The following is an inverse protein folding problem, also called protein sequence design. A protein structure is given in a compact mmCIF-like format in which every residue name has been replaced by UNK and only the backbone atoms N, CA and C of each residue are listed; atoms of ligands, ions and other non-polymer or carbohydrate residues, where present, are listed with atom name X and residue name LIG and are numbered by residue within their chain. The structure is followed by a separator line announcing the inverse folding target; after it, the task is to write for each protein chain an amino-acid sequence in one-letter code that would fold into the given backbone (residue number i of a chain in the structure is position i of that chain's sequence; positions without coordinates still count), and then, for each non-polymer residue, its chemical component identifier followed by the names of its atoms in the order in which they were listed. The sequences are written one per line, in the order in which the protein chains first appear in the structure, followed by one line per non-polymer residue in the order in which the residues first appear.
data_IF_668151280984
#
_entry.id   IF_668151280984
#
_cell.length_a   1.000
_cell.length_b   1.000
_cell.length_c   1.000
_cell.angle_alpha   90.00
_cell.angle_beta   90.00
_cell.angle_gamma   90.00
#
_symmetry.space_group_name_H-M   'P 1'
#
loop_
_entity.id
_entity.type
_entity.pdbx_description
1 polymer ?
#
# COMPACT_ATOMS: atom_id res chain seq x y z
N UNK A 1 -20.15 -7.58 24.77
CA UNK A 1 -21.05 -8.00 24.05
C UNK A 1 -20.74 -7.65 22.85
N UNK A 2 -20.48 -5.98 22.34
CA UNK A 2 -20.57 -5.02 21.37
C UNK A 2 -19.16 -5.60 20.51
N UNK A 3 -17.82 -5.95 21.19
CA UNK A 3 -17.03 -6.63 20.09
C UNK A 3 -17.72 -7.75 19.34
N UNK A 4 -18.45 -8.60 19.81
CA UNK A 4 -19.04 -10.15 19.47
C UNK A 4 -20.03 -9.44 18.09
N UNK A 5 -20.46 -8.41 18.28
CA UNK A 5 -22.16 -7.99 17.37
C UNK A 5 -20.96 -6.99 16.36
N UNK A 6 -20.02 -6.31 16.88
CA UNK A 6 -19.05 -5.91 15.60
C UNK A 6 -18.21 -6.93 14.46
N UNK A 7 -17.62 -8.17 15.14
CA UNK A 7 -16.83 -9.03 14.46
C UNK A 7 -18.20 -9.66 14.31
N UNK A 8 -19.30 -10.40 14.23
CA UNK A 8 -19.91 -11.16 13.84
C UNK A 8 -20.82 -10.30 12.75
N UNK A 9 -20.95 -9.36 12.75
CA UNK A 9 -21.72 -8.33 11.99
C UNK A 9 -20.69 -8.46 10.75
N UNK A 10 -19.48 -7.57 10.74
CA UNK A 10 -18.58 -7.66 10.03
C UNK A 10 -18.47 -8.96 8.81
N UNK A 11 -18.05 -10.20 9.66
CA UNK A 11 -17.90 -11.19 8.55
C UNK A 11 -18.55 -11.92 8.41
N UNK A 12 -20.09 -11.65 8.74
CA UNK A 12 -21.31 -11.85 7.73
C UNK A 12 -21.10 -10.94 6.38
N UNK A 13 -21.35 -10.01 6.63
CA UNK A 13 -21.55 -9.11 5.62
C UNK A 13 -20.51 -9.20 4.64
N UNK A 14 -18.96 -9.49 4.88
CA UNK A 14 -18.29 -10.15 4.07
C UNK A 14 -18.44 -11.27 3.54
N UNK A 15 -19.11 -11.84 3.79
CA UNK A 15 -19.21 -13.20 2.99
C UNK A 15 -20.36 -12.75 2.11
N UNK A 16 -21.16 -11.85 2.08
CA UNK A 16 -22.19 -11.22 0.85
C UNK A 16 -21.70 -10.91 -0.17
N UNK A 17 -20.37 -10.73 -0.16
CA UNK A 17 -19.48 -10.26 -1.45
C UNK A 17 -19.93 -8.57 -1.58
N UNK A 18 -20.46 -8.07 -0.58
CA UNK A 18 -20.43 -6.22 -0.83
C UNK A 18 -19.57 -5.88 -0.77
N UNK A 19 -19.31 -4.74 -1.14
CA UNK A 19 -18.03 -3.31 -1.68
C UNK A 19 -18.03 -3.01 -0.10
N UNK A 20 -16.57 -3.02 0.62
CA UNK A 20 -16.19 -3.01 2.05
C UNK A 20 -16.67 -1.59 2.77
N UNK A 21 -16.80 -1.22 2.04
CA UNK A 21 -17.19 0.28 1.99
C UNK A 21 -18.41 0.08 2.46
N UNK A 22 -19.48 -0.34 2.48
CA UNK A 22 -21.04 -0.58 2.15
C UNK A 22 -20.96 -1.52 3.57
N UNK A 23 -20.16 -2.90 3.71
CA UNK A 23 -19.67 -3.31 4.97
C UNK A 23 -20.04 -2.62 6.22
N UNK A 24 -18.95 -1.73 5.68
CA UNK A 24 -18.61 -0.56 6.98
C UNK A 24 -19.50 0.21 7.81
N UNK A 25 -20.62 0.67 6.59
CA UNK A 25 -21.44 1.67 7.14
C UNK A 25 -22.50 0.59 7.57
N UNK A 26 -23.26 -0.71 7.06
CA UNK A 26 -23.79 -1.41 7.77
C UNK A 26 -23.82 -1.85 9.04
N UNK A 27 -21.86 -2.13 9.42
CA UNK A 27 -21.47 -2.37 10.88
C UNK A 27 -21.94 -1.60 11.71
N UNK A 28 -21.93 -0.08 11.26
CA UNK A 28 -21.65 0.76 11.97
C UNK A 28 -23.38 1.28 12.69
N UNK A 29 -24.27 0.85 11.64
CA UNK A 29 -26.15 1.03 11.20
C UNK A 29 -26.48 0.02 12.82
N UNK A 30 -25.75 -1.11 12.63
CA UNK A 30 -26.13 -2.36 13.24
C UNK A 30 -25.38 -1.85 14.56
N UNK A 31 -24.81 -1.42 15.44
CA UNK A 31 -23.59 -1.22 16.37
C UNK A 31 -24.78 0.00 16.87
N UNK A 32 -24.91 1.02 16.19
CA UNK A 32 -25.68 1.93 16.44
C UNK A 32 -27.21 1.55 17.09
N UNK A 33 -27.88 0.61 16.16
CA UNK A 33 -29.31 -0.57 16.32
C UNK A 33 -29.23 -0.77 18.22
N UNK A 34 -28.08 -1.64 18.02
CA UNK A 34 -27.41 -2.44 19.30
C UNK A 34 -27.61 -1.79 20.39
N UNK A 35 -26.56 -0.58 20.39
CA UNK A 35 -26.26 0.58 21.86
C UNK A 35 -27.81 1.06 22.11
N UNK A 36 -29.02 0.94 21.09
CA UNK A 36 -30.13 1.70 21.59
C UNK A 36 -29.84 3.54 21.40
N UNK A 37 -28.73 3.44 20.02
CA UNK A 37 -28.45 5.10 19.90
C UNK A 37 -28.97 5.47 18.40
N UNK A 38 -29.47 4.51 18.50
CA UNK A 38 -30.72 4.57 16.94
C UNK A 38 -31.31 5.95 16.41
N UNK A 39 -31.81 6.63 17.21
CA UNK A 39 -33.15 7.81 17.30
C UNK A 39 -31.84 8.93 17.55
N UNK A 40 -31.10 8.92 18.03
CA UNK A 40 -30.25 10.03 19.09
C UNK A 40 -28.86 10.40 18.31
N UNK A 41 -28.27 9.72 17.55
CA UNK A 41 -26.60 9.81 16.90
C UNK A 41 -26.48 9.30 14.93
N UNK A 42 -27.63 9.60 14.38
CA UNK A 42 -27.24 9.41 13.59
C UNK A 42 -26.83 10.25 12.68
N UNK A 43 -27.26 11.88 13.08
CA UNK A 43 -26.16 13.14 12.19
C UNK A 43 -24.36 12.63 13.08
N UNK A 44 -24.65 12.37 13.89
CA UNK A 44 -23.27 12.75 14.19
C UNK A 44 -22.42 11.66 13.58
N UNK A 45 -22.72 10.42 13.34
CA UNK A 45 -21.72 9.13 12.35
C UNK A 45 -21.86 9.83 11.02
N UNK A 46 -23.05 10.73 10.52
CA UNK A 46 -22.68 11.25 8.91
C UNK A 46 -21.56 12.58 9.45
N UNK A 47 -21.42 13.30 10.63
CA UNK A 47 -20.43 13.90 11.26
C UNK A 47 -19.06 13.08 10.70
N UNK A 48 -19.26 11.97 11.53
CA UNK A 48 -17.47 11.32 11.24
C UNK A 48 -17.36 11.03 10.20
N UNK A 49 -18.24 10.81 9.47
CA UNK A 49 -18.31 10.25 7.31
C UNK A 49 -17.01 11.39 7.20
N UNK A 50 -17.76 12.96 7.30
CA UNK A 50 -17.77 14.51 6.75
C UNK A 50 -15.70 14.31 7.48
N UNK A 51 -16.12 14.64 8.38
CA UNK A 51 -14.81 14.58 9.45
C UNK A 51 -13.91 13.80 9.55
N UNK A 52 -13.41 12.55 8.88
CA UNK A 52 -12.71 11.22 8.52
C UNK A 52 -12.19 11.45 7.38
N UNK A 53 -12.97 11.78 6.54
CA UNK A 53 -12.73 12.66 5.07
C UNK A 53 -11.89 13.35 5.08
N UNK A 54 -12.34 15.25 5.95
CA UNK A 54 -11.68 16.26 6.26
C UNK A 54 -10.40 16.23 6.60
N UNK A 55 -9.67 15.40 6.48
CA UNK A 55 -8.49 15.42 6.70
C UNK A 55 -7.06 15.85 6.05
N UNK A 56 -5.82 16.95 6.34
CA UNK A 56 -5.42 17.79 6.14
C UNK A 56 -4.62 17.22 5.10
N UNK A 57 -4.15 15.76 6.15
CA UNK A 57 -3.15 14.66 5.90
C UNK A 57 -3.25 13.90 4.48
N UNK A 58 -4.61 13.48 4.53
CA UNK A 58 -5.51 12.48 4.09
C UNK A 58 -5.37 13.43 1.92
N UNK A 59 -5.12 14.59 2.43
CA UNK A 59 -4.80 15.04 0.70
C UNK A 59 -3.54 14.82 0.08
N UNK A 60 -2.52 14.28 0.87
CA UNK A 60 -1.66 13.04 0.37
C UNK A 60 -2.22 12.37 -0.45
N UNK A 61 -2.73 11.60 -0.57
CA UNK A 61 -3.35 10.05 -0.52
C UNK A 61 -4.19 10.63 -2.63
N UNK A 62 -4.62 11.58 -2.93
CA UNK A 62 -4.92 11.92 -3.72
C UNK A 62 -3.77 12.40 -4.36
N UNK A 63 -2.92 12.79 -3.92
CA UNK A 63 -1.49 13.40 -4.89
C UNK A 63 -0.33 11.84 -5.25
N UNK A 64 -0.69 10.97 -4.22
CA UNK A 64 0.62 9.88 -4.93
C UNK A 64 -0.39 9.40 -5.77
N UNK A 65 -1.84 9.12 -5.60
CA UNK A 65 -2.66 8.22 -6.46
C UNK A 65 -2.57 9.26 -8.00
N UNK A 66 -2.68 10.43 -8.08
CA UNK A 66 -1.90 11.31 -9.20
C UNK A 66 -1.07 11.08 -9.60
N UNK A 67 0.22 11.56 -9.03
CA UNK A 67 1.77 11.11 -9.37
C UNK A 67 2.25 9.76 -9.98
N UNK A 68 1.45 8.37 -9.48
CA UNK A 68 1.68 7.20 -9.72
C UNK A 68 1.16 7.11 -11.61
N UNK A 69 -0.23 7.11 -11.61
CA UNK A 69 -1.22 7.20 -12.70
C UNK A 69 -0.42 8.12 -13.97
N UNK A 70 0.43 9.37 -13.48
CA UNK A 70 1.40 9.88 -14.19
C UNK A 70 2.49 9.37 -15.07
N UNK A 71 3.19 8.46 -14.03
CA UNK A 71 4.38 7.73 -14.00
C UNK A 71 4.17 6.66 -14.78
N UNK A 72 2.75 5.78 -15.04
CA UNK A 72 2.15 4.50 -15.57
C UNK A 72 2.13 4.89 -17.03
N UNK A 73 1.69 6.38 -17.62
CA UNK A 73 1.69 6.76 -18.51
C UNK A 73 2.54 7.56 -19.51
N UNK A 74 3.42 7.89 -18.52
CA UNK A 74 4.90 8.56 -18.76
C UNK A 74 6.16 8.11 -18.79
N UNK A 75 6.42 6.72 -18.97
CA UNK A 75 6.93 6.09 -19.55
C UNK A 75 8.16 5.50 -18.55
N UNK A 76 7.70 6.26 -17.23
CA UNK A 76 9.03 5.37 -16.03
C UNK A 76 8.86 4.16 -15.88
N UNK A 77 7.78 3.13 -15.66
CA UNK A 77 7.67 2.07 -15.79
C UNK A 77 8.73 1.30 -16.50
N UNK A 78 8.53 1.78 -18.03
CA UNK A 78 9.40 0.96 -18.93
C UNK A 78 11.17 1.09 -18.66
N UNK A 79 11.47 2.64 -18.07
CA UNK A 79 12.47 2.84 -17.57
C UNK A 79 13.23 2.46 -16.23
N UNK A 80 12.67 1.80 -15.72
CA UNK A 80 12.57 1.07 -14.43
C UNK A 80 12.99 -0.25 -14.44
N UNK A 81 11.82 -0.78 -15.94
CA UNK A 81 12.28 -2.43 -16.48
C UNK A 81 13.56 -2.29 -17.12
N UNK A 82 13.67 -1.14 -17.94
CA UNK A 82 15.15 -1.23 -18.49
C UNK A 82 16.21 -1.47 -17.85
N UNK A 83 16.33 -0.37 -16.60
CA UNK A 83 17.33 -0.41 -15.57
C UNK A 83 17.27 -1.53 -14.71
N UNK A 84 16.78 -2.34 -14.30
CA UNK A 84 16.45 -3.49 -13.69
C UNK A 84 17.64 -4.71 -14.75
N UNK A 85 17.19 -4.76 -16.19
CA UNK A 85 17.51 -5.13 -16.87
C UNK A 85 18.82 -5.21 -16.35
N UNK A 86 19.50 -4.50 -16.54
CA UNK A 86 20.76 -3.87 -16.91
C UNK A 86 21.61 -4.42 -15.80
N UNK A 87 20.61 -4.19 -14.48
CA UNK A 87 21.36 -5.34 -12.99
C UNK A 87 21.09 -6.62 -12.95
N UNK A 88 20.14 -6.84 -13.02
CA UNK A 88 19.84 -8.38 -12.76
C UNK A 88 19.75 -9.48 -14.03
N UNK A 89 19.53 -8.41 -14.97
CA UNK A 89 19.21 -9.39 -16.97
C UNK A 89 19.96 -10.67 -17.06
N UNK A 90 21.32 -10.67 -16.72
CA UNK A 90 22.43 -11.32 -16.88
C UNK A 90 22.46 -12.78 -16.06
N UNK A 91 21.45 -12.94 -15.25
CA UNK A 91 21.28 -13.58 -14.37
C UNK A 91 20.42 -15.17 -14.75
N UNK A 92 20.36 -16.59 -14.75
CA UNK A 92 19.71 -17.36 -15.02
C UNK A 92 18.57 -17.25 -14.40
N UNK A 93 17.36 -17.05 -15.25
CA UNK A 93 15.69 -16.51 -15.25
C UNK A 93 15.78 -15.25 -14.73
N UNK A 94 16.78 -14.24 -15.74
CA UNK A 94 17.18 -12.66 -15.33
C UNK A 94 15.72 -12.09 -15.56
N UNK A 95 14.48 -12.52 -16.25
CA UNK A 95 13.35 -11.78 -16.18
C UNK A 95 12.61 -11.28 -14.82
N UNK A 96 12.37 -12.55 -13.98
CA UNK A 96 12.23 -12.54 -13.05
C UNK A 96 12.68 -11.59 -11.95
N UNK A 97 14.02 -11.69 -11.43
CA UNK A 97 14.57 -10.68 -10.47
C UNK A 97 14.72 -9.54 -11.54
N UNK A 98 14.57 -9.29 -12.77
CA UNK A 98 13.66 -8.04 -13.28
C UNK A 98 12.92 -7.31 -12.79
N UNK A 99 11.24 -8.71 -12.74
CA UNK A 99 10.28 -8.01 -12.52
C UNK A 99 10.26 -7.65 -11.14
N UNK A 100 10.97 -8.43 -10.05
CA UNK A 100 11.05 -8.31 -8.72
C UNK A 100 12.09 -6.63 -8.04
N UNK A 101 12.50 -6.42 -9.11
CA UNK A 101 13.61 -5.29 -9.06
C UNK A 101 12.81 -4.46 -9.41
N UNK A 102 12.22 -4.07 -10.63
CA UNK A 102 11.01 -3.11 -11.21
C UNK A 102 10.23 -2.82 -10.27
N UNK A 103 9.21 -4.26 -9.34
CA UNK A 103 8.43 -3.40 -8.44
C UNK A 103 8.60 -3.30 -7.48
N UNK A 104 10.08 -3.62 -7.22
CA UNK A 104 10.50 -2.56 -5.91
C UNK A 104 10.59 -1.24 -6.22
N UNK A 105 11.58 -0.79 -7.25
CA UNK A 105 12.08 0.90 -7.27
C UNK A 105 10.38 1.28 -7.84
N UNK A 106 9.62 0.67 -8.66
CA UNK A 106 8.08 1.39 -8.39
C UNK A 106 7.26 1.66 -7.42
N UNK A 107 6.90 0.32 -6.39
CA UNK A 107 6.71 0.19 -5.06
C UNK A 107 6.70 1.87 -4.77
N UNK A 108 7.79 2.24 -4.28
CA UNK A 108 8.34 3.58 -3.72
C UNK A 108 7.71 4.99 -4.88
N UNK A 109 7.00 4.83 -6.00
CA UNK A 109 6.26 5.41 -6.55
C UNK A 109 4.77 5.62 -6.49
N UNK A 110 4.31 4.45 -6.62
CA UNK A 110 2.68 4.42 -6.37
C UNK A 110 2.04 3.82 -5.52
N UNK A 111 3.10 3.18 -3.82
CA UNK A 111 2.40 3.09 -2.58
C UNK A 111 0.92 2.34 -2.86
N UNK A 112 0.38 1.44 -3.67
CA UNK A 112 -0.15 0.75 -3.99
C UNK A 112 -0.36 -0.77 -4.97
N UNK A 113 -0.28 -1.58 -4.26
CA UNK A 113 -0.01 -3.31 -4.82
C UNK A 113 -1.18 -3.37 -5.91
N UNK A 114 -1.95 -2.88 -6.20
CA UNK A 114 -3.07 -3.28 -7.11
C UNK A 114 -2.77 -2.36 -8.28
N UNK A 115 -2.03 -1.04 -8.11
CA UNK A 115 -1.93 -0.29 -9.50
C UNK A 115 -0.93 -0.95 -9.91
N UNK A 116 0.74 -1.29 -9.40
CA UNK A 116 1.59 -1.49 -9.61
C UNK A 116 1.69 -3.12 -10.43
N UNK A 117 0.89 -4.11 -10.05
CA UNK A 117 0.45 -5.10 -11.15
C UNK A 117 -0.53 -4.41 -12.26
N UNK A 118 -1.36 -3.63 -12.18
CA UNK A 118 -1.98 -3.19 -12.98
C UNK A 118 -0.33 -2.30 -14.61
N UNK A 119 0.22 -1.46 -13.99
CA UNK A 119 1.10 -0.76 -14.35
C UNK A 119 1.88 -1.78 -15.18
N UNK A 120 2.69 -2.57 -13.98
CA UNK A 120 3.94 -3.48 -14.50
C UNK A 120 3.94 -4.41 -15.03
N UNK A 121 2.24 -5.24 -14.85
CA UNK A 121 1.99 -6.72 -15.01
C UNK A 121 1.54 -6.90 -16.56
N UNK A 122 1.01 -5.83 -17.07
CA UNK A 122 0.90 -5.68 -18.73
C UNK A 122 2.37 -5.73 -19.60
N UNK A 123 3.33 -5.26 -18.90
CA UNK A 123 4.45 -5.15 -19.79
C UNK A 123 5.50 -6.87 -19.23
N UNK A 124 5.14 -6.78 -18.20
CA UNK A 124 6.09 -8.41 -17.57
C UNK A 124 5.59 -9.56 -17.74
N UNK A 125 4.37 -9.60 -17.84
CA UNK A 125 3.84 -10.97 -18.03
C UNK A 125 3.94 -11.18 -19.25
N UNK A 126 3.70 -10.45 -20.17
CA UNK A 126 3.85 -11.22 -21.76
C UNK A 126 5.42 -10.93 -21.89
N UNK A 127 5.95 -10.29 -21.34
CA UNK A 127 7.58 -10.84 -21.82
C UNK A 127 8.02 -11.72 -21.00
N UNK A 128 7.50 -12.28 -20.13
CA UNK A 128 7.87 -13.90 -19.50
C UNK A 128 7.26 -14.37 -20.00
N UNK A 129 6.37 -14.63 -20.46
CA UNK A 129 5.76 -15.85 -21.26
C UNK A 129 6.18 -15.70 -22.61
N UNK A 130 6.70 -14.69 -23.82
CA UNK A 130 7.08 -14.50 -24.52
C UNK A 130 8.61 -15.52 -24.40
N UNK A 131 9.54 -15.41 -23.61
CA UNK A 131 10.45 -15.54 -22.66
C UNK A 131 10.48 -17.24 -22.79
N UNK A 132 9.49 -17.98 -22.34
CA UNK A 132 9.28 -18.92 -22.61
C UNK A 132 8.57 -19.37 -20.89
N UNK A 133 8.25 -18.89 -19.66
CA UNK A 133 7.43 -18.88 -18.81
C UNK A 133 5.84 -19.32 -18.73
N UNK A 134 5.98 -20.32 -17.99
CA UNK A 134 4.64 -19.85 -17.42
C UNK A 134 3.70 -18.90 -16.87
N UNK A 135 2.31 -18.63 -17.58
CA UNK A 135 1.64 -17.25 -17.73
C UNK A 135 1.31 -17.70 -15.92
N UNK A 136 0.73 -18.21 -15.25
CA UNK A 136 0.53 -18.46 -13.77
C UNK A 136 1.48 -18.20 -13.28
N UNK A 137 2.98 -18.80 -13.47
CA UNK A 137 4.18 -18.34 -12.69
C UNK A 137 4.59 -17.12 -13.28
N UNK A 138 4.17 -16.26 -14.20
CA UNK A 138 4.86 -14.72 -14.44
C UNK A 138 3.52 -14.26 -13.64
N UNK A 139 2.30 -14.63 -13.85
CA UNK A 139 1.25 -13.43 -12.97
C UNK A 139 1.69 -13.78 -11.17
N UNK A 140 1.81 -14.68 -11.00
CA UNK A 140 1.65 -15.42 -9.64
C UNK A 140 3.09 -14.55 -9.00
N UNK A 141 4.85 -14.36 -9.81
CA UNK A 141 5.60 -13.92 -9.36
C UNK A 141 5.12 -12.03 -9.44
N UNK A 142 4.12 -11.45 -10.36
CA UNK A 142 4.07 -10.16 -10.46
C UNK A 142 3.52 -9.58 -9.23
N UNK A 143 2.30 -10.40 -9.05
CA UNK A 143 1.23 -10.20 -7.22
C UNK A 143 2.24 -10.15 -6.67
N UNK A 144 2.94 -11.18 -6.65
CA UNK A 144 3.84 -11.42 -5.35
C UNK A 144 5.06 -10.27 -5.19
N UNK A 145 5.43 -9.80 -6.17
CA UNK A 145 6.40 -8.50 -5.96
C UNK A 145 5.97 -7.26 -5.66
N UNK A 146 4.53 -7.06 -6.17
CA UNK A 146 4.09 -6.14 -6.12
C UNK A 146 3.26 -5.47 -5.07
N UNK A 147 3.24 -6.53 -3.97
CA UNK A 147 3.26 -6.47 -2.41
C UNK A 147 4.52 -6.04 -1.64
N UNK A 148 5.68 -5.67 -2.30
CA UNK A 148 6.16 -4.66 -1.74
C UNK A 148 6.03 -3.02 -1.73
N UNK A 149 4.53 -2.83 -2.62
CA UNK A 149 4.45 -1.45 -2.96
C UNK A 149 3.65 -0.72 -1.03
N UNK A 150 2.88 -1.63 -0.22
CA UNK A 150 2.55 -1.40 0.74
C UNK A 150 3.67 -0.93 1.77
N UNK A 151 4.80 -1.27 1.58
CA UNK A 151 5.87 -1.55 2.85
C UNK A 151 6.79 0.00 1.98
N UNK A 152 7.56 -0.55 1.10
CA UNK A 152 8.36 0.80 0.28
C UNK A 152 7.94 1.71 0.49
N UNK A 153 8.33 2.73 1.12
CA UNK A 153 7.92 4.20 0.90
C UNK A 153 8.16 4.91 -0.67
N UNK A 154 7.90 6.15 -0.76
CA UNK A 154 6.44 6.38 0.06
C UNK A 154 5.32 5.28 -0.34
N UNK A 155 4.44 4.87 1.14
CA UNK A 155 3.24 3.85 0.62
C UNK A 155 1.83 4.43 1.33
N UNK A 156 0.93 4.44 0.18
CA UNK A 156 -0.12 4.78 0.94
C UNK A 156 -0.87 4.05 2.07
N UNK A 157 -0.80 2.69 2.43
CA UNK A 157 -0.91 2.30 3.41
C UNK A 157 -0.38 2.86 4.86
N UNK A 158 0.97 3.10 4.87
CA UNK A 158 1.89 3.84 5.55
C UNK A 158 1.20 5.09 6.07
N UNK A 159 0.55 5.96 5.18
CA UNK A 159 -0.18 7.57 5.02
C UNK A 159 -1.34 7.27 6.10
N UNK A 160 -2.02 6.28 5.72
CA UNK A 160 -3.40 5.96 6.23
C UNK A 160 -3.00 5.46 7.77
N UNK A 161 -1.88 5.01 7.80
CA UNK A 161 -2.02 4.47 8.95
C UNK A 161 -1.62 5.35 10.03
N UNK A 162 -0.06 6.10 9.76
CA UNK A 162 0.17 7.41 10.53
C UNK A 162 -1.19 8.18 10.59
N UNK A 163 -1.78 8.65 9.92
CA UNK A 163 -2.91 9.44 10.00
C UNK A 163 -4.25 8.72 11.10
N UNK A 164 -4.37 7.27 10.98
CA UNK A 164 -5.10 6.99 12.37
C UNK A 164 -4.26 6.79 13.44
N UNK A 165 -3.39 6.45 13.54
CA UNK A 165 -2.48 6.54 14.65
C UNK A 165 -2.20 7.78 15.25
N UNK A 166 -2.00 8.49 14.51
CA UNK A 166 -1.01 9.70 15.06
C UNK A 166 0.26 9.63 14.93
N UNK A 167 0.66 8.74 13.73
CA UNK A 167 1.87 8.40 13.84
C UNK A 167 2.80 9.47 12.76
N UNK A 168 4.23 9.74 12.70
CA UNK A 168 5.43 10.27 12.31
C UNK A 168 4.89 10.06 10.61
N UNK A 169 4.34 10.15 9.60
CA UNK A 169 4.35 9.60 7.99
C UNK A 169 6.25 9.28 7.80
N UNK A 170 6.91 10.50 8.20
CA UNK A 170 8.14 10.54 7.85
C UNK A 170 9.04 9.40 8.62
N UNK A 171 8.85 8.89 9.97
CA UNK A 171 9.23 8.25 10.67
C UNK A 171 8.88 6.46 10.19
N UNK A 172 7.93 6.64 9.55
CA UNK A 172 7.08 5.30 9.21
C UNK A 172 7.56 5.03 7.94
N UNK A 173 8.24 5.76 7.47
CA UNK A 173 8.29 5.93 5.96
C UNK A 173 10.07 5.36 5.80
N UNK A 174 10.81 5.95 6.83
CA UNK A 174 12.57 5.71 7.32
C UNK A 174 12.59 3.91 7.25
N UNK A 175 11.21 3.84 8.36
CA UNK A 175 11.01 2.46 9.24
C UNK A 175 11.04 1.23 8.12
N UNK A 176 10.08 1.73 7.31
CA UNK A 176 9.68 0.56 6.35
C UNK A 176 10.88 0.28 5.18
N UNK A 177 11.67 1.00 4.83
CA UNK A 177 12.78 0.89 3.87
C UNK A 177 13.47 -0.26 3.95
N UNK A 178 14.00 -0.33 5.40
CA UNK A 178 14.69 -1.91 5.76
C UNK A 178 13.87 -3.02 5.34
N UNK A 179 12.72 -3.49 6.08
CA UNK A 179 11.80 -4.70 5.69
C UNK A 179 11.25 -4.75 4.27
N UNK A 180 10.82 -3.80 3.61
CA UNK A 180 10.32 -3.23 2.18
C UNK A 180 11.93 -4.32 1.00
N UNK A 181 13.00 -3.66 1.60
CA UNK A 181 13.80 -4.22 1.13
C UNK A 181 14.21 -5.78 1.20
N UNK A 182 14.13 -5.77 2.17
CA UNK A 182 14.03 -7.62 2.98
C UNK A 182 12.72 -8.50 2.53
N UNK A 183 12.01 -8.18 1.76
CA UNK A 183 10.35 -8.46 1.66
C UNK A 183 11.06 -9.06 0.10
N UNK A 184 11.43 -7.77 -0.69
CA UNK A 184 11.85 -8.14 -2.16
C UNK A 184 13.19 -9.07 -2.26
N UNK A 185 13.91 -8.97 -1.37
CA UNK A 185 15.24 -9.99 -1.14
C UNK A 185 15.14 -11.43 -0.83
N UNK A 186 13.80 -11.37 0.07
CA UNK A 186 12.76 -12.88 0.55
C UNK A 186 12.46 -13.23 -0.57
N UNK A 187 11.74 -12.43 -1.56
CA UNK A 187 11.21 -12.71 -3.11
C UNK A 187 12.04 -13.06 -3.91
N UNK A 188 13.37 -12.54 -4.06
CA UNK A 188 14.30 -12.68 -5.08
C UNK A 188 15.13 -13.94 -4.54
N UNK A 189 15.50 -14.55 -3.38
CA UNK A 189 15.84 -15.90 -3.04
C UNK A 189 14.42 -17.00 -3.33
N UNK A 190 13.53 -16.97 -2.91
CA UNK A 190 12.31 -17.73 -3.26
C UNK A 190 12.30 -18.17 -5.16
N UNK A 191 12.60 -16.77 -5.79
CA UNK A 191 12.47 -16.74 -7.22
C UNK A 191 14.10 -17.77 -7.97
N UNK A 192 15.08 -17.31 -7.01
CA UNK A 192 15.98 -18.14 -7.24
C UNK A 192 16.25 -19.78 -6.64
N UNK A 193 15.14 -20.10 -5.92
CA UNK A 193 15.02 -21.81 -5.51
C UNK A 193 13.85 -22.06 -6.34
N UNK A 194 12.91 -21.31 -7.49
CA UNK A 194 11.74 -21.60 -8.09
C UNK A 194 12.23 -21.94 -9.53
N UNK A 195 13.38 -21.52 -9.60
CA UNK A 195 14.07 -21.03 -11.50
C UNK A 195 15.01 -21.90 -11.51
N UNK A 196 15.89 -22.53 -10.39
CA UNK A 196 16.69 -23.58 -10.60
C UNK A 196 15.45 -25.07 -11.24
N UNK A 197 14.20 -25.34 -10.72
CA UNK A 197 13.49 -26.45 -11.11
C UNK A 197 13.10 -26.00 -12.48
N UNK A 198 12.96 -24.74 -12.62
CA UNK A 198 12.61 -24.70 -13.79
C UNK A 198 13.38 -24.37 -15.22
N UNK A 199 12.93 -25.52 -16.93
CA UNK A 199 13.89 -25.39 -17.59
C UNK A 199 14.16 -24.06 -18.48
N UNK A 200 13.49 -22.99 -17.58
CA UNK A 200 13.80 -22.09 -18.28
C UNK A 200 15.30 -21.36 -18.12
N UNK A 201 16.28 -21.09 -19.74
CA UNK A 201 17.56 -20.09 -19.27
C UNK A 201 17.33 -19.02 -20.00
N UNK A 202 16.32 -17.92 -19.55
CA UNK A 202 16.06 -16.86 -20.01
C UNK A 202 17.34 -15.99 -19.21
N UNK A 203 18.44 -15.26 -20.00
CA UNK A 203 19.38 -14.23 -20.02
C UNK A 203 19.41 -13.08 -20.95
N UNK A 204 18.75 -12.18 -20.29
CA UNK A 204 18.88 -10.71 -21.09
C UNK A 204 20.31 -9.94 -21.12
N UNK A 205 20.47 -10.42 -21.85
CA UNK A 205 22.31 -9.58 -22.03
C UNK A 205 22.05 -8.27 -22.07
N UNK A 206 22.17 -7.63 -21.23
CA UNK A 206 21.92 -5.71 -22.00
C UNK A 206 24.11 -5.47 -22.49
N UNK A 207 23.74 -5.28 -23.65
CA UNK A 207 25.21 -4.75 -24.71
C UNK A 207 25.93 -3.67 -23.61
N UNK A 208 27.25 -3.55 -23.14
CA UNK A 208 28.10 -3.14 -22.17
C UNK A 208 27.86 -1.28 -22.80
N UNK A 209 27.44 -1.19 -24.32
CA UNK A 209 27.16 -0.18 -24.79
C UNK A 209 26.02 0.57 -24.64
N UNK A 210 24.95 0.39 -24.36
CA UNK A 210 24.18 0.52 -23.66
C UNK A 210 23.67 0.82 -21.74
N UNK A 211 24.63 0.11 -21.45
CA UNK A 211 24.25 -0.01 -19.93
C UNK A 211 24.35 1.96 -19.42
N UNK A 212 25.43 2.45 -19.85
CA UNK A 212 25.24 3.71 -19.50
C UNK A 212 23.97 4.81 -19.63
N UNK A 213 23.37 4.90 -21.42
CA UNK A 213 22.53 5.72 -21.10
C UNK A 213 21.39 4.99 -20.97
N UNK A 214 21.26 3.92 -20.49
CA UNK A 214 20.08 3.18 -19.77
C UNK A 214 19.89 3.87 -18.62
N UNK A 215 21.08 3.79 -17.92
CA UNK A 215 21.28 3.71 -16.15
C UNK A 215 20.77 5.58 -16.19
N UNK A 216 21.54 6.45 -17.18
CA UNK A 216 20.72 7.73 -17.09
C UNK A 216 19.81 8.17 -17.58
N UNK A 217 19.19 7.47 -18.61
CA UNK A 217 17.62 7.57 -18.78
C UNK A 217 16.92 7.04 -17.60
N UNK A 218 17.26 6.41 -16.10
CA UNK A 218 16.39 6.02 -15.29
C UNK A 218 16.69 6.74 -14.18
N UNK A 219 17.54 7.72 -14.40
CA UNK A 219 18.10 8.50 -13.06
C UNK A 219 16.62 9.29 -12.74
N UNK A 220 15.81 10.25 -13.30
CA UNK A 220 15.11 10.80 -12.82
C UNK A 220 13.31 9.91 -12.15
N UNK A 221 13.52 8.85 -12.59
CA UNK A 221 12.37 7.61 -11.81
C UNK A 221 12.97 7.70 -10.73
N UNK A 222 13.94 7.23 -10.32
CA UNK A 222 14.95 6.87 -9.54
C UNK A 222 15.22 7.96 -8.00
N UNK A 223 15.30 9.24 -8.44
CA UNK A 223 15.38 10.72 -7.60
C UNK A 223 14.20 10.65 -7.43
N UNK A 224 12.66 10.19 -7.61
CA UNK A 224 11.69 10.86 -7.24
C UNK A 224 11.36 10.15 -5.20
N UNK A 225 11.74 8.82 -5.46
CA UNK A 225 11.23 8.17 -3.70
C UNK A 225 12.28 8.83 -3.28
N UNK A 226 13.56 9.35 -3.62
CA UNK A 226 14.80 9.96 -2.49
C UNK A 226 14.35 11.31 -2.63
N UNK A 227 14.05 12.34 -3.23
CA UNK A 227 13.80 13.33 -3.06
C UNK A 227 12.59 13.33 -2.61
N UNK A 228 11.30 12.55 -2.14
CA UNK A 228 10.92 12.64 -1.15
C UNK A 228 10.91 12.46 0.05
N UNK A 229 11.41 10.86 0.64
CA UNK A 229 11.49 10.42 1.38
C UNK A 229 13.05 11.17 2.63
N UNK A 230 14.03 12.11 1.28
CA UNK A 230 14.97 13.33 2.23
C UNK A 230 14.41 14.30 2.54
N UNK A 231 12.92 14.58 1.38
CA UNK A 231 12.84 16.32 1.74
C UNK A 231 11.71 16.26 2.70
N UNK A 232 10.93 15.25 3.10
CA UNK A 232 9.90 14.85 4.43
C UNK A 232 11.24 14.68 5.93
N UNK A 233 11.96 13.74 5.34
CA UNK A 233 12.84 13.52 6.41
C UNK A 233 13.74 14.60 7.10
N UNK A 234 14.56 15.89 5.97
CA UNK A 234 14.95 17.09 6.53
C UNK A 234 13.65 18.45 7.12
N UNK A 235 12.57 17.52 6.89
CA UNK A 235 11.70 19.11 7.19
C UNK A 235 11.41 19.85 6.02
N UNK A 236 11.63 19.76 4.74
CA UNK A 236 11.47 20.87 3.66
C UNK A 236 10.41 20.78 2.93
N UNK A 237 9.81 19.72 3.02
CA UNK A 237 8.24 19.54 2.93
C UNK A 237 7.05 18.61 3.85
N UNK A 238 6.32 19.18 4.35
CA UNK A 238 4.95 17.82 4.72
C UNK A 238 4.65 16.93 3.64
N UNK A 239 4.34 15.58 4.07
CA UNK A 239 3.61 14.04 3.36
C UNK A 239 2.86 14.71 2.19
N UNK A 240 1.55 15.94 2.32
CA UNK A 240 1.24 16.27 1.57
C UNK A 240 1.63 17.38 0.24
N UNK A 241 2.66 18.39 1.20
CA UNK A 241 3.72 18.92 -0.19
C UNK A 241 4.66 18.07 -0.63
N UNK A 242 4.90 16.97 0.06
CA UNK A 242 5.78 16.28 -0.64
C UNK A 242 4.88 14.78 -1.99
N UNK A 243 3.87 15.22 -1.89
CA UNK A 243 2.85 14.55 -2.67
C UNK A 243 2.55 15.69 -4.10
N UNK A 244 2.32 16.62 -3.90
CA UNK A 244 2.63 17.67 -4.81
C UNK A 244 3.87 17.87 -5.69
N UNK A 245 4.84 17.77 -4.94
CA UNK A 245 6.30 17.67 -5.43
C UNK A 245 5.94 16.19 -6.37
N UNK A 246 5.72 15.70 -6.06
CA UNK A 246 5.85 14.08 -6.58
C UNK A 246 5.00 14.79 -7.76
N UNK A 247 4.15 14.78 -7.77
CA UNK A 247 2.71 15.38 -9.34
C UNK A 247 3.72 15.69 -9.98
N UNK A 248 4.04 17.02 -9.55
CA UNK A 248 4.84 17.79 -10.25
C UNK A 248 6.34 17.31 -11.06
N UNK A 249 6.53 17.34 -10.40
CA UNK A 249 7.83 16.36 -11.01
C UNK A 249 7.69 15.04 -11.77
N UNK A 250 6.76 14.34 -11.63
CA UNK A 250 6.14 13.36 -12.44
C UNK A 250 5.46 13.72 -13.90
N UNK A 251 5.13 15.18 -13.53
CA UNK A 251 4.55 15.26 -15.22
C UNK A 251 5.87 15.96 -15.90
N UNK A 252 6.58 16.80 -14.88
CA UNK A 252 7.77 17.25 -16.16
C UNK A 252 8.45 16.22 -16.29
N UNK A 253 8.78 15.58 -15.63
CA UNK A 253 9.71 14.14 -16.41
C UNK A 253 9.08 13.46 -17.36
N UNK A 254 7.83 12.68 -17.32
CA UNK A 254 7.08 12.54 -18.33
C UNK A 254 6.85 13.27 -19.43
N UNK A 255 6.48 14.59 -19.19
CA UNK A 255 6.34 15.59 -20.60
C UNK A 255 7.72 16.26 -21.27
N UNK A 256 8.47 16.78 -20.62
CA UNK A 256 9.79 17.01 -20.90
C UNK A 256 10.91 16.32 -21.30
N UNK A 257 11.20 15.26 -20.62
CA UNK A 257 12.28 14.36 -20.62
C UNK A 257 11.85 13.12 -21.66
N UNK A 258 11.15 12.25 -20.75
CA UNK A 258 10.28 11.14 -21.56
C UNK A 258 9.65 11.64 -23.17
N UNK A 259 9.02 12.94 -22.64
CA UNK A 259 8.14 13.00 -24.43
C UNK A 259 7.33 12.05 -24.40
N UNK A 260 6.69 11.51 -23.64
CA UNK A 260 5.47 10.40 -23.38
C UNK A 260 4.26 10.84 -23.33
N UNK A 261 3.85 11.60 -22.62
CA UNK A 261 2.99 12.06 -22.06
C UNK A 261 2.49 13.24 -22.91
N UNK A 262 1.02 12.69 -23.74
CA UNK A 262 0.76 14.21 -24.61
C UNK A 262 -0.33 14.54 -23.18
N UNK A 263 -0.01 16.12 -23.26
CA UNK A 263 -1.21 17.09 -22.46
C UNK A 263 -2.99 16.60 -22.82
N UNK A 264 -3.38 16.14 -24.09
CA UNK A 264 -4.32 15.63 -24.48
C UNK A 264 -4.87 14.33 -23.54
N UNK A 265 -3.96 13.62 -22.64
CA UNK A 265 -4.45 12.39 -22.03
C UNK A 265 -4.77 12.40 -20.42
N UNK A 266 -4.21 14.23 -20.00
CA UNK A 266 -4.64 15.32 -19.13
C UNK A 266 -5.57 14.45 -18.01
N UNK A 267 -7.08 14.86 -19.21
CA UNK A 267 -8.06 14.81 -18.67
C UNK A 267 -8.31 13.56 -18.00
N UNK A 268 -7.80 12.31 -19.28
CA UNK A 268 -8.19 10.86 -18.82
C UNK A 268 -7.34 10.32 -17.52
N UNK A 269 -5.93 10.82 -17.20
CA UNK A 269 -5.36 9.82 -16.37
C UNK A 269 -5.99 11.08 -14.76
N UNK A 270 -6.44 12.22 -14.59
CA UNK A 270 -7.22 12.62 -13.50
C UNK A 270 -8.48 11.99 -13.08
N UNK A 271 -9.09 11.24 -14.43
CA UNK A 271 -10.49 10.80 -14.44
C UNK A 271 -9.57 9.14 -13.49
N UNK A 272 -9.09 8.62 -13.91
CA UNK A 272 -8.36 7.54 -12.98
C UNK A 272 -7.76 7.77 -11.87
N UNK A 273 -6.99 8.46 -11.54
CA UNK A 273 -6.63 9.33 -10.44
C UNK A 273 -7.63 9.68 -9.32
N UNK A 274 -8.77 10.33 -10.04
CA UNK A 274 -10.08 10.79 -9.01
C UNK A 274 -10.51 9.40 -8.82
N UNK A 275 -11.11 8.67 -9.79
CA UNK A 275 -11.96 7.11 -9.10
C UNK A 275 -11.06 6.39 -8.25
N UNK A 276 -10.23 6.35 -8.14
CA UNK A 276 -8.62 5.18 -7.24
C UNK A 276 -9.32 6.08 -6.34
N UNK A 277 -8.62 7.63 -5.80
CA UNK A 277 -9.00 8.17 -4.63
C UNK A 277 -10.68 8.49 -4.02
N UNK A 278 -11.76 8.02 -5.06
CA UNK A 278 -12.47 8.27 -4.17
C UNK A 278 -13.21 6.64 -3.52
N UNK A 279 -12.32 5.88 -4.58
CA UNK A 279 -13.13 4.58 -3.90
C UNK A 279 -11.98 4.75 -2.32
N UNK A 280 -11.12 4.85 -2.04
CA UNK A 280 -10.14 4.77 -1.08
C UNK A 280 -10.38 6.04 0.06
N UNK A 281 -11.32 7.15 -0.45
CA UNK A 281 -11.67 8.41 0.75
C UNK A 281 -13.29 7.33 1.00
N UNK A 282 -13.89 6.84 0.31
CA UNK A 282 -15.58 6.41 0.75
C UNK A 282 -14.90 5.50 1.61
N UNK A 283 -14.12 4.77 1.83
CA UNK A 283 -13.14 3.51 2.51
C UNK A 283 -13.45 4.32 3.77
N UNK A 284 -12.21 5.40 3.95
CA UNK A 284 -11.82 6.38 4.89
C UNK A 284 -12.87 6.98 5.76
N UNK A 285 -14.26 7.37 5.04
CA UNK A 285 -15.42 7.79 5.47
C UNK A 285 -16.22 6.66 6.57
N UNK A 286 -16.46 5.51 6.05
CA UNK A 286 -17.10 4.49 6.80
C UNK A 286 -16.59 4.20 7.60
N UNK A 287 -14.62 4.15 7.48
CA UNK A 287 -13.83 3.54 8.69
C UNK A 287 -13.84 4.46 9.77
N UNK A 288 -14.03 5.77 9.38
CA UNK A 288 -13.80 6.59 10.49
C UNK A 288 -15.49 6.56 11.19
N UNK A 289 -16.73 6.28 10.85
CA UNK A 289 -17.42 6.18 11.21
C UNK A 289 -17.49 5.01 11.99
N UNK A 290 -17.26 3.65 12.06
CA UNK A 290 -17.44 2.88 12.74
C UNK A 290 -15.64 2.94 13.52
N UNK A 291 -14.61 3.45 13.43
CA UNK A 291 -13.72 3.40 14.47
C UNK A 291 -14.46 4.54 15.46
N UNK A 292 -15.09 5.28 15.58
CA UNK A 292 -15.79 6.04 16.45
C UNK A 292 -16.87 5.18 17.54
N UNK A 293 -17.44 4.78 16.45
CA UNK A 293 -18.44 3.75 17.00
C UNK A 293 -17.86 2.75 18.08
N UNK A 294 -16.64 1.92 17.60
CA UNK A 294 -15.50 1.03 18.20
C UNK A 294 -15.15 1.27 20.07
N UNK A 295 -14.73 2.94 19.69
CA UNK A 295 -14.82 3.87 20.79
C UNK A 295 -15.65 4.05 21.56
N UNK A 296 -16.59 4.75 21.30
CA UNK A 296 -17.82 4.94 22.40
C UNK A 296 -18.43 2.97 22.66
N UNK A 297 -17.80 2.18 22.36
CA UNK A 297 -18.43 1.15 22.50
C UNK A 297 -17.35 0.70 23.73
N UNK A 298 -16.66 1.08 23.74
CA UNK A 298 -15.26 0.59 24.60
C UNK A 298 -14.30 -0.62 24.15
N UNK A 299 -15.05 -0.97 22.84
CA UNK A 299 -14.18 -2.34 22.26
C UNK A 299 -12.69 -2.44 22.75
N UNK A 300 -11.89 -1.35 23.10
CA UNK A 300 -10.32 -1.58 23.02
C UNK A 300 -9.98 -2.22 24.28
N UNK A 301 -11.16 -1.71 25.56
CA UNK A 301 -10.94 -2.43 26.66
C UNK A 301 -11.10 -3.48 26.91
N UNK A 302 -12.42 -3.91 26.00
CA UNK A 302 -12.88 -5.17 26.35
C UNK A 302 -12.21 -6.07 25.60
N UNK A 303 -11.18 -5.96 24.80
CA UNK A 303 -9.92 -6.61 23.98
C UNK A 303 -8.53 -6.57 25.03
N UNK A 304 -8.55 -5.63 25.40
CA UNK A 304 -7.39 -5.61 26.40
C UNK A 304 -7.88 -6.49 27.77
N UNK A 305 -8.96 -6.68 28.24
CA UNK A 305 -9.50 -7.53 29.51
C UNK A 305 -9.47 -9.04 29.17
N UNK A 306 -9.52 -9.06 27.58
CA UNK A 306 -9.95 -10.49 26.98
C UNK A 306 -8.32 -11.03 26.98
N UNK A 307 -7.15 -9.93 26.83
CA UNK A 307 -6.14 -10.51 26.33
C UNK A 307 -4.86 -10.32 27.26
N UNK A 308 -5.41 -10.00 28.44
CA UNK A 308 -4.69 -9.40 29.85
C UNK A 308 -3.46 -10.39 30.23
N UNK A 309 -4.16 -11.77 29.89
CA UNK A 309 -3.02 -12.83 29.96
C UNK A 309 -1.73 -13.05 28.96
N UNK A 310 -2.10 -12.42 28.12
CA UNK A 310 -1.28 -12.60 26.98
C UNK A 310 -0.14 -11.02 27.02
N UNK A 311 -0.63 -10.10 27.66
CA UNK A 311 0.12 -8.92 27.90
C UNK A 311 1.11 -8.67 28.26
N UNK A 312 1.36 -9.75 29.25
CA UNK A 312 2.44 -9.95 30.15
C UNK A 312 3.66 -11.19 29.07
N UNK A 313 3.40 -11.61 28.26
CA UNK A 313 3.81 -12.26 27.37
C UNK A 313 3.86 -11.34 26.31
N UNK A 314 4.88 -10.48 25.92
CA UNK A 314 4.96 -9.80 24.56
C UNK A 314 5.17 -10.47 22.61
N UNK A 315 6.27 -11.75 23.11
CA UNK A 315 6.02 -12.24 22.16
C UNK A 315 5.05 -13.11 21.43
N UNK A 316 4.28 -13.82 22.36
CA UNK A 316 2.69 -14.33 22.30
C UNK A 316 1.78 -13.54 21.55
N UNK A 317 1.55 -12.11 22.24
CA UNK A 317 0.77 -11.39 21.72
C UNK A 317 1.32 -10.79 20.18
N UNK A 318 2.54 -11.13 20.16
CA UNK A 318 2.71 -10.11 18.47
C UNK A 318 2.28 -11.36 17.51
N UNK A 319 2.19 -12.56 17.67
CA UNK A 319 2.15 -13.66 17.30
C UNK A 319 0.59 -14.10 17.00
N UNK A 320 0.08 -13.76 18.64
CA UNK A 320 -1.94 -14.23 17.81
C UNK A 320 -2.21 -12.29 16.98
N UNK A 321 -1.70 -11.23 17.48
CA UNK A 321 -1.86 -10.35 16.59
C UNK A 321 -1.26 -10.56 15.08
N UNK A 322 -0.67 -11.03 14.93
CA UNK A 322 0.04 -11.37 13.30
C UNK A 322 -0.85 -12.32 12.50
N UNK A 323 -1.08 -13.21 13.62
CA UNK A 323 -2.06 -14.22 12.83
C UNK A 323 -3.37 -14.26 12.73
N UNK A 324 -3.88 -13.60 13.65
CA UNK A 324 -5.37 -12.26 13.64
C UNK A 324 -5.29 -11.64 12.10
N UNK A 325 -4.20 -10.71 11.88
CA UNK A 325 -4.02 -9.87 11.04
C UNK A 325 -3.71 -10.44 9.25
N UNK A 326 -3.10 -11.63 9.69
CA UNK A 326 -2.71 -12.31 8.58
C UNK A 326 -4.21 -12.92 7.88
N UNK A 327 -5.22 -13.76 8.95
CA UNK A 327 -6.25 -14.10 8.28
C UNK A 327 -7.41 -13.00 7.96
N UNK A 328 -7.15 -11.63 9.11
CA UNK A 328 -7.90 -10.87 8.16
C UNK A 328 -7.80 -10.07 6.68
N UNK A 329 -6.21 -9.93 6.57
CA UNK A 329 -6.03 -9.50 5.12
C UNK A 329 -6.05 -10.42 4.15
N UNK A 330 -6.65 -11.87 4.28
CA UNK A 330 -7.15 -12.52 3.71
C UNK A 330 -8.62 -12.35 2.86
N UNK A 331 -9.16 -12.21 4.10
CA UNK A 331 -10.37 -11.30 3.48
C UNK A 331 -10.61 -9.89 3.15
N UNK A 332 -9.70 -9.36 3.88
CA UNK A 332 -9.95 -7.37 3.55
C UNK A 332 -9.06 -6.79 3.19
N UNK A 333 -8.95 -5.96 2.25
CA UNK A 333 -8.00 -4.98 1.87
C UNK A 333 -6.74 -3.86 2.99
N UNK A 334 -6.30 -3.33 2.60
CA UNK A 334 -5.40 -3.27 4.07
C UNK A 334 -5.62 -1.87 4.46
N UNK A 335 -6.78 -1.03 4.06
CA UNK A 335 -7.13 0.07 3.99
C UNK A 335 -8.59 -0.37 4.88
N UNK A 336 -9.00 -1.17 5.27
CA UNK A 336 -10.16 -0.79 6.36
C UNK A 336 -9.32 -1.77 7.31
N UNK A 337 -8.17 -2.44 7.23
CA UNK A 337 -7.96 -3.40 8.49
C UNK A 337 -7.19 -2.17 9.14
N UNK A 338 -6.48 -1.92 8.32
CA UNK A 338 -5.82 -0.33 9.36
C UNK A 338 -6.65 0.71 10.04
N UNK A 339 -7.76 1.39 9.50
CA UNK A 339 -8.71 2.13 9.58
C UNK A 339 -9.44 1.53 10.86
N UNK A 340 -10.03 0.31 10.99
CA UNK A 340 -10.71 -0.13 12.10
C UNK A 340 -9.86 -0.71 13.45
N UNK A 341 -8.79 -1.83 12.73
CA UNK A 341 -7.91 -2.26 13.64
C UNK A 341 -6.81 -1.59 14.65
N UNK A 342 -6.22 -0.38 14.14
CA UNK A 342 -5.17 0.34 14.61
C UNK A 342 -5.79 0.98 16.00
N UNK A 343 -7.02 2.03 15.77
CA UNK A 343 -7.32 2.06 16.88
C UNK A 343 -7.86 1.10 18.38
N UNK A 344 -7.96 0.12 17.58
CA UNK A 344 -8.28 -1.16 18.76
C UNK A 344 -7.07 -1.78 19.32
N UNK A 345 -5.91 -2.35 17.88
CA UNK A 345 -4.69 -2.92 19.03
C UNK A 345 -3.78 -1.92 19.41
N UNK A 346 -3.50 -0.66 18.65
CA UNK A 346 -2.35 0.15 19.25
C UNK A 346 -2.52 0.30 20.95
N UNK A 347 -3.71 0.74 21.56
CA UNK A 347 -3.89 1.16 22.73
C UNK A 347 -3.52 -0.38 23.49
N UNK A 348 -3.45 -1.50 22.69
CA UNK A 348 -3.16 -2.91 23.73
C UNK A 348 -1.49 -3.17 23.69
N UNK A 349 -0.86 -3.12 22.45
CA UNK A 349 0.46 -2.56 22.17
C UNK A 349 1.34 -2.20 23.12
N UNK A 350 0.82 -0.86 23.12
CA UNK A 350 1.59 0.07 24.36
C UNK A 350 1.11 -0.28 25.34
N UNK A 351 -0.09 -0.86 25.88
CA UNK A 351 -0.24 -1.37 27.29
C UNK A 351 0.75 -2.18 27.65
N UNK A 352 1.06 -3.37 26.33
CA UNK A 352 1.88 -4.36 26.30
C UNK A 352 3.87 -3.60 26.49
N UNK A 353 4.06 -2.61 26.46
CA UNK A 353 5.48 -1.51 26.32
C UNK A 353 5.91 -1.88 25.12
N UNK A 354 5.19 -2.43 23.95
CA UNK A 354 5.53 -2.41 22.29
C UNK A 354 5.51 -0.96 21.57
N UNK A 355 6.82 -0.82 21.02
CA UNK A 355 6.75 0.25 20.31
C UNK A 355 5.80 0.37 19.07
N UNK A 356 4.72 1.77 19.09
CA UNK A 356 4.37 1.23 18.50
C UNK A 356 4.73 1.58 16.68
N UNK A 357 5.50 1.82 16.21
CA UNK A 357 6.26 2.21 15.17
C UNK A 357 6.82 0.74 14.96
N UNK A 358 7.41 0.04 15.68
CA UNK A 358 7.61 -1.37 15.37
C UNK A 358 6.19 -2.04 14.84
N UNK A 359 5.59 -1.72 15.57
CA UNK A 359 4.18 -2.98 15.44
C UNK A 359 3.31 -2.43 14.32
N UNK A 360 3.34 -0.72 13.98
CA UNK A 360 3.16 -0.58 12.86
C UNK A 360 3.81 -1.19 11.33
N UNK A 361 4.41 -1.23 11.04
CA UNK A 361 5.69 -2.20 10.04
C UNK A 361 5.54 -3.47 10.11
#
# INVERSE_FOLDING_TARGET
MELFVFLGSLFVLLFTSLPIAIVLFACCLILLWFLDMADDMPYQLAFQVISGTDNYILITVPFFILAGEIMKHGGISRQLIEFAQVIVGRFRGGLGYVTILACMLFAGLSGVAIADVSALGGMLIPMMVASGYNKARATGLVCSAALTAPIIPPSLPLIILGVTAGLSIGRLFVMGIVPGILLGLSIMVAWFIMVRRDNVTDVTKVPLNKVIPITIKAIPAILLPVIIIVGIRMGAFTPTEGGAVACVYAFLVSTLINRQLKLKNIPALCYDAMRSTAVVMFIVGGASAIGWMITIADVPAQLVDLMSGLVDHRIMLLIVLNILLLALGMVMDITPITLIFTPVIFPLVEAAGIDVYYFAI
#
